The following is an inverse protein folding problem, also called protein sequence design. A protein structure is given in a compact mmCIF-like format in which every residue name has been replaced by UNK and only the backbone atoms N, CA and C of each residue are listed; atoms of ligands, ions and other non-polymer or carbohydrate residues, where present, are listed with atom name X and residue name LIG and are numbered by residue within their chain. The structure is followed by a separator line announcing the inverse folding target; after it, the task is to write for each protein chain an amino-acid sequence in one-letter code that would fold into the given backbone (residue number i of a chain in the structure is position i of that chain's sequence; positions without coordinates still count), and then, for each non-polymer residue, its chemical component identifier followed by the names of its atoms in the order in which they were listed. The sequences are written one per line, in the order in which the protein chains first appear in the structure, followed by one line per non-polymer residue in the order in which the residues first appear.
data_IF_996879761363
#
_entry.id   IF_996879761363
#
_cell.length_a   1.000
_cell.length_b   1.000
_cell.length_c   1.000
_cell.angle_alpha   90.00
_cell.angle_beta   90.00
_cell.angle_gamma   90.00
#
_symmetry.space_group_name_H-M   'P 1'
#
loop_
_entity.id
_entity.type
_entity.pdbx_description
1 polymer ?
#
# COMPACT_ATOMS: atom_id res chain seq x y z
N UNK A 1 -10.67 9.59 -5.70
CA UNK A 1 -9.30 10.21 -5.67
C UNK A 1 -8.43 9.05 -5.45
N UNK A 2 -7.83 8.60 -6.21
CA UNK A 2 -6.36 7.61 -6.42
C UNK A 2 -5.20 7.24 -7.51
N UNK A 3 -4.60 6.47 -7.68
CA UNK A 3 -3.79 6.19 -8.86
C UNK A 3 -4.34 5.62 -9.86
N UNK A 4 -3.86 6.05 -10.97
CA UNK A 4 -3.75 5.43 -12.29
C UNK A 4 -2.75 5.41 -13.17
N UNK A 5 -2.45 3.84 -13.03
CA UNK A 5 -1.16 3.63 -13.81
C UNK A 5 -1.62 2.77 -14.98
N UNK A 6 -0.25 3.63 -16.29
CA UNK A 6 -1.12 3.22 -17.47
C UNK A 6 0.83 2.78 -18.01
N UNK A 7 0.36 1.41 -18.54
CA UNK A 7 1.67 1.07 -19.17
C UNK A 7 1.44 0.61 -20.34
N UNK A 8 2.40 1.43 -21.11
CA UNK A 8 2.22 1.12 -22.52
C UNK A 8 3.48 -0.61 -23.12
N UNK A 9 2.63 -0.88 -23.51
CA UNK A 9 3.57 -2.63 -24.29
C UNK A 9 2.92 -3.15 -24.98
N UNK A 10 3.16 -4.43 -24.76
CA UNK A 10 2.51 -5.98 -25.57
C UNK A 10 2.26 -6.97 -24.25
N UNK A 11 1.37 -6.84 -23.51
CA UNK A 11 -0.13 -5.83 -23.89
C UNK A 11 -0.17 -5.07 -23.22
N UNK A 12 -0.71 -4.02 -23.61
CA UNK A 12 -1.13 -2.28 -22.82
C UNK A 12 -1.67 -2.76 -21.37
N UNK A 13 -1.42 -1.99 -20.30
CA UNK A 13 -2.31 -2.73 -19.02
C UNK A 13 -2.92 -1.00 -18.40
N UNK A 14 -3.42 -0.82 -17.99
CA UNK A 14 -4.24 0.25 -17.50
C UNK A 14 -4.85 -0.33 -16.11
N UNK A 15 -4.13 0.25 -14.41
CA UNK A 15 -4.73 -0.28 -13.65
C UNK A 15 -5.00 1.20 -13.07
N UNK A 16 -6.44 1.59 -11.97
CA UNK A 16 -6.95 2.17 -11.03
C UNK A 16 -7.16 1.62 -10.19
N UNK A 17 -6.37 2.20 -8.77
CA UNK A 17 -6.40 1.97 -7.37
C UNK A 17 -6.97 3.12 -6.67
N UNK A 18 -8.49 3.19 -6.11
CA UNK A 18 -9.01 4.00 -5.23
C UNK A 18 -8.88 3.39 -4.39
N UNK A 19 -8.45 4.68 -2.63
CA UNK A 19 -8.52 4.49 -1.31
C UNK A 19 -9.85 5.35 -1.13
N UNK A 20 -10.27 4.03 -0.40
CA UNK A 20 -12.12 5.11 0.20
C UNK A 20 -12.44 4.50 1.62
N UNK A 21 -12.77 5.25 2.19
CA UNK A 21 -13.21 5.00 3.80
C UNK A 21 -14.03 3.64 3.77
N UNK A 22 -13.42 2.59 4.93
CA UNK A 22 -13.68 1.68 5.40
C UNK A 22 -15.40 1.67 5.85
N UNK A 23 -16.08 0.75 6.00
CA UNK A 23 -16.97 0.79 7.05
C UNK A 23 -16.73 1.66 8.64
N UNK A 24 -16.40 1.50 9.29
CA UNK A 24 -16.34 1.80 10.37
C UNK A 24 -15.65 3.29 10.05
N UNK A 25 -15.08 3.90 9.35
CA UNK A 25 -14.33 5.14 9.09
C UNK A 25 -15.55 6.17 9.52
N UNK A 26 -15.26 6.90 10.35
CA UNK A 26 -16.12 8.68 10.81
C UNK A 26 -15.36 10.13 10.77
N UNK A 27 -16.08 10.48 9.74
CA UNK A 27 -15.43 11.91 9.55
C UNK A 27 -16.36 13.00 9.66
N UNK A 28 -16.51 13.38 10.44
CA UNK A 28 -17.33 14.96 10.40
C UNK A 28 -16.86 16.35 10.24
N UNK A 29 -15.71 16.16 9.70
CA UNK A 29 -14.75 17.29 8.83
C UNK A 29 -13.96 16.95 7.58
N UNK A 30 -13.25 17.88 6.99
CA UNK A 30 -12.58 17.62 5.86
C UNK A 30 -11.15 17.02 6.36
N UNK A 31 -10.93 17.88 7.32
CA UNK A 31 -9.43 17.47 7.91
C UNK A 31 -9.62 15.78 8.59
N UNK A 32 -10.79 15.07 8.86
CA UNK A 32 -10.76 13.59 9.24
C UNK A 32 -10.67 12.55 8.20
N UNK A 33 -11.21 13.25 7.06
CA UNK A 33 -11.11 12.56 5.64
C UNK A 33 -9.70 12.70 5.64
N UNK A 34 -8.34 13.62 5.47
CA UNK A 34 -7.04 13.08 5.23
C UNK A 34 -6.26 12.91 6.18
N UNK A 35 -6.93 12.06 7.17
CA UNK A 35 -6.37 10.33 8.00
C UNK A 35 -6.35 9.54 6.86
N UNK A 36 -7.24 9.30 5.34
CA UNK A 36 -6.82 8.69 4.66
C UNK A 36 -6.00 8.35 3.99
N UNK A 37 -5.57 9.91 3.67
CA UNK A 37 -4.00 10.05 2.69
C UNK A 37 -2.96 9.27 3.89
N UNK A 38 -3.09 9.63 5.25
CA UNK A 38 -2.14 9.64 6.39
C UNK A 38 -1.72 7.61 6.00
N UNK A 39 -3.05 6.83 6.54
CA UNK A 39 -2.46 6.19 6.39
C UNK A 39 -2.36 5.10 5.56
N UNK A 40 -2.84 5.75 4.29
CA UNK A 40 -1.83 4.88 3.05
C UNK A 40 -0.48 4.73 2.36
N UNK A 41 -0.23 6.24 3.63
CA UNK A 41 1.68 6.71 3.21
C UNK A 41 1.80 5.34 4.53
N UNK A 42 1.15 5.89 5.37
CA UNK A 42 2.23 4.36 6.28
C UNK A 42 2.07 3.39 6.45
N UNK A 43 1.22 2.58 5.97
CA UNK A 43 0.84 1.26 5.83
C UNK A 43 2.01 0.35 5.22
N UNK A 44 2.83 1.01 3.73
CA UNK A 44 3.80 -0.30 3.54
C UNK A 44 4.89 0.54 4.06
N UNK A 45 5.23 1.16 5.12
CA UNK A 45 5.89 1.09 6.12
C UNK A 45 6.21 0.43 6.96
N UNK A 46 4.85 0.62 7.90
CA UNK A 46 4.76 -0.28 9.48
C UNK A 46 4.57 -2.05 8.33
N UNK A 47 4.49 -2.20 7.60
CA UNK A 47 4.05 -3.69 7.12
C UNK A 47 5.47 -4.00 6.58
N UNK A 48 6.27 -3.32 6.00
CA UNK A 48 7.58 -3.37 5.84
C UNK A 48 8.60 -4.11 6.87
N UNK A 49 8.21 -3.18 8.20
CA UNK A 49 8.99 -3.49 9.28
C UNK A 49 9.64 -5.30 9.47
N UNK A 50 8.73 -6.30 9.17
CA UNK A 50 9.41 -7.71 9.58
C UNK A 50 10.52 -8.14 8.48
N UNK A 51 10.00 -7.21 7.27
CA UNK A 51 11.04 -7.43 6.12
C UNK A 51 12.37 -7.24 6.52
N UNK A 52 12.65 -5.65 6.84
CA UNK A 52 13.62 -4.75 7.09
C UNK A 52 14.14 -5.65 8.32
N UNK A 53 13.80 -5.91 9.28
CA UNK A 53 14.39 -6.61 10.39
C UNK A 53 14.95 -7.70 9.27
N UNK A 54 14.68 -8.79 8.79
CA UNK A 54 14.88 -9.81 8.49
C UNK A 54 16.33 -9.49 7.22
N UNK A 55 16.37 -8.57 6.82
CA UNK A 55 17.72 -8.00 5.80
C UNK A 55 18.82 -7.54 6.12
N UNK A 56 19.94 -8.13 5.08
CA UNK A 56 21.03 -7.92 5.78
C UNK A 56 21.56 -6.83 5.88
N UNK A 57 22.36 -6.07 7.15
CA UNK A 57 22.80 -4.79 7.04
C UNK A 57 23.05 -4.31 5.67
N UNK A 58 23.00 -3.13 6.31
CA UNK A 58 23.13 -2.16 4.64
C UNK A 58 21.75 -0.96 4.44
N UNK A 59 21.96 -0.59 3.56
CA UNK A 59 21.03 0.30 2.81
C UNK A 59 19.78 -0.81 1.76
N UNK A 60 19.15 -0.90 2.13
CA UNK A 60 17.92 -1.98 0.80
C UNK A 60 16.93 -0.91 0.74
N UNK A 61 16.79 -1.17 -0.10
CA UNK A 61 15.62 -0.40 -1.14
C UNK A 61 14.10 -1.53 -2.00
N UNK A 62 13.31 -0.93 -1.69
CA UNK A 62 11.75 -1.49 -2.27
C UNK A 62 12.19 -3.27 -2.94
N UNK A 63 13.55 -2.40 -3.94
CA UNK A 63 13.95 -4.05 -5.05
C UNK A 63 14.68 -5.27 -4.42
N UNK A 64 14.91 -4.94 -2.64
CA UNK A 64 15.75 -6.18 -1.91
C UNK A 64 15.22 -6.61 -1.00
N UNK A 65 13.69 -5.98 -0.79
CA UNK A 65 12.93 -6.84 -0.29
C UNK A 65 11.98 -7.38 -0.89
N UNK A 66 11.08 -8.53 -0.10
CA UNK A 66 10.08 -9.11 -0.71
C UNK A 66 8.75 -8.07 -0.82
N UNK A 67 8.00 -8.47 -1.95
CA UNK A 67 6.70 -7.82 -2.05
C UNK A 67 6.01 -7.78 -0.64
N UNK A 68 5.27 -6.13 -0.67
CA UNK A 68 4.99 -5.76 1.26
C UNK A 68 3.41 -6.03 1.15
N UNK A 69 2.92 -7.09 1.22
CA UNK A 69 1.49 -7.08 1.70
C UNK A 69 0.62 -6.40 2.16
N UNK A 70 -0.43 -6.89 2.56
CA UNK A 70 -0.99 -6.51 3.68
C UNK A 70 -0.93 -7.62 4.93
N UNK A 71 -0.51 -7.43 5.77
CA UNK A 71 -0.29 -8.15 6.86
C UNK A 71 -1.88 -8.71 7.31
N UNK A 72 -1.92 -9.77 7.45
CA UNK A 72 -3.19 -10.16 8.23
C UNK A 72 -4.04 -10.59 6.89
N UNK A 73 -4.01 -10.20 5.52
CA UNK A 73 -4.63 -10.32 4.31
C UNK A 73 -4.47 -11.97 4.34
N UNK A 74 -5.84 -12.75 4.01
CA UNK A 74 -5.76 -14.58 4.24
C UNK A 74 -5.11 -14.67 3.36
N UNK A 75 -4.42 -15.79 3.50
CA UNK A 75 -3.68 -15.88 1.96
C UNK A 75 -4.89 -16.13 0.94
N UNK A 76 -4.33 -15.81 -0.42
CA UNK A 76 -5.17 -16.06 -1.56
C UNK A 76 -5.31 -17.26 -1.63
N UNK A 77 -6.64 -17.65 -1.98
CA UNK A 77 -7.27 -19.08 -1.67
C UNK A 77 -6.62 -19.83 -3.28
N UNK A 78 -5.98 -20.84 -2.89
CA UNK A 78 -5.62 -21.79 -3.87
C UNK A 78 -6.47 -22.31 -4.28
#
# INVERSE_FOLDING_TARGET
HGYVVDIQGQPCVRTKLEVYPGPDFVASSFKEFMVLGMIMTAMPAVNAIPAVVAAPPGIATYNDLPLIGLTGAAAPGR
#
